data_IF_902739043149
#
_entry.id   IF_902739043149
#
_cell.length_a   1.000
_cell.length_b   1.000
_cell.length_c   1.000
_cell.angle_alpha   90.00
_cell.angle_beta   90.00
_cell.angle_gamma   90.00
#
_symmetry.space_group_name_H-M   'P 1'
#
loop_
_entity.id
_entity.type
_entity.pdbx_description
1 polymer ?
#
# COMPACT_ATOMS: atom_id res chain seq x y z
N UNK A 1 -3.21 12.74 -9.83
CA UNK A 1 -4.44 12.30 -10.17
C UNK A 1 -4.87 11.96 -8.68
N UNK A 2 -6.53 11.95 -8.39
CA UNK A 2 -6.72 11.66 -6.84
C UNK A 2 -6.90 9.97 -6.96
N UNK A 3 -7.64 9.51 -5.54
CA UNK A 3 -7.53 8.10 -5.40
C UNK A 3 -8.80 7.83 -5.86
N UNK A 4 -9.50 8.17 -6.35
CA UNK A 4 -10.79 7.78 -7.08
C UNK A 4 -10.50 8.49 -8.28
N UNK A 5 -9.94 9.18 -8.96
CA UNK A 5 -9.58 9.40 -10.57
C UNK A 5 -8.96 7.87 -11.18
N UNK A 6 -8.01 7.68 -9.85
CA UNK A 6 -7.15 6.43 -10.17
C UNK A 6 -7.75 5.01 -10.68
N UNK A 7 -9.03 5.09 -9.47
CA UNK A 7 -9.43 4.11 -9.62
C UNK A 7 -10.50 3.11 -10.69
N UNK A 8 -11.10 4.37 -10.86
CA UNK A 8 -12.18 5.08 -11.97
C UNK A 8 -11.26 4.68 -13.39
N UNK A 9 -9.83 5.07 -13.89
CA UNK A 9 -9.36 4.95 -14.51
C UNK A 9 -8.38 3.32 -14.96
N UNK A 10 -8.46 2.98 -13.62
CA UNK A 10 -7.99 1.41 -14.07
C UNK A 10 -8.77 0.05 -14.41
N UNK A 11 -10.24 0.83 -13.71
CA UNK A 11 -11.70 0.13 -14.45
C UNK A 11 -11.86 0.17 -15.74
N UNK A 12 -11.60 1.48 -16.22
CA UNK A 12 -12.21 1.83 -17.25
C UNK A 12 -10.63 1.17 -18.32
N UNK A 13 -9.74 0.56 -17.80
CA UNK A 13 -8.50 0.14 -18.72
C UNK A 13 -8.67 -1.59 -19.24
N UNK A 14 -9.51 -2.33 -18.09
CA UNK A 14 -9.97 -3.83 -18.42
C UNK A 14 -10.18 -4.07 -16.85
N UNK A 15 -8.67 -4.18 -16.48
CA UNK A 15 -8.35 -5.40 -14.91
C UNK A 15 -9.47 -4.57 -13.84
N UNK A 16 -9.60 -5.39 -12.78
CA UNK A 16 -10.59 -4.92 -11.67
C UNK A 16 -9.24 -4.22 -10.88
N UNK A 17 -9.72 -2.88 -10.35
CA UNK A 17 -8.72 -1.74 -9.80
C UNK A 17 -8.67 -2.87 -8.35
N UNK A 18 -7.72 -2.62 -7.70
CA UNK A 18 -7.26 -3.76 -6.35
C UNK A 18 -6.95 -2.63 -5.69
N UNK A 19 -7.15 -2.57 -4.14
CA UNK A 19 -6.38 -1.60 -3.40
C UNK A 19 -5.29 -2.71 -2.50
N UNK A 20 -4.23 -2.59 -2.70
CA UNK A 20 -3.12 -3.49 -1.61
C UNK A 20 -3.46 -2.49 -0.23
N UNK A 21 -3.30 -3.27 0.96
CA UNK A 21 -3.21 -3.14 1.89
C UNK A 21 -1.75 -3.64 2.74
N UNK A 22 -0.95 -2.19 2.79
CA UNK A 22 0.85 -2.74 3.20
C UNK A 22 0.38 -2.48 5.05
N UNK A 23 -0.21 -3.84 5.61
CA UNK A 23 0.19 -4.24 6.96
C UNK A 23 0.81 -5.15 7.27
N UNK A 24 2.05 -4.43 7.99
CA UNK A 24 3.54 -5.09 8.56
C UNK A 24 2.85 -6.13 9.78
N UNK A 25 2.37 -6.24 10.69
CA UNK A 25 1.83 -6.46 12.00
C UNK A 25 0.18 -7.26 11.92
N UNK A 26 0.19 -7.92 12.40
CA UNK A 26 -1.33 -8.27 13.19
C UNK A 26 -1.18 -8.90 14.74
N UNK A 27 -1.97 -9.05 15.39
CA UNK A 27 -2.13 -9.67 16.71
C UNK A 27 -2.42 -11.33 16.52
N UNK A 28 -3.19 -11.20 15.57
CA UNK A 28 -3.43 -12.82 14.93
C UNK A 28 -2.72 -13.16 13.81
N UNK A 29 -2.15 -12.88 13.13
CA UNK A 29 -1.01 -13.50 12.39
C UNK A 29 0.31 -13.43 12.61
N UNK A 30 0.72 -12.23 13.33
CA UNK A 30 2.21 -12.38 13.57
C UNK A 30 2.50 -11.10 12.32
N UNK A 31 3.77 -11.31 11.90
CA UNK A 31 4.39 -10.53 10.96
C UNK A 31 3.65 -10.99 9.63
N UNK A 32 3.25 -9.93 8.66
CA UNK A 32 2.36 -10.63 7.32
C UNK A 32 3.06 -9.71 6.70
N UNK A 33 4.36 -8.92 6.25
CA UNK A 33 5.27 -9.20 5.42
C UNK A 33 6.46 -9.88 5.31
N UNK A 34 6.64 -10.67 6.41
CA UNK A 34 7.69 -11.18 6.60
C UNK A 34 9.24 -10.56 6.62
N UNK A 35 9.18 -9.60 7.73
CA UNK A 35 10.62 -8.96 7.57
C UNK A 35 11.12 -8.18 5.97
N UNK A 36 10.39 -8.03 5.44
CA UNK A 36 10.54 -7.25 4.47
C UNK A 36 10.33 -5.66 4.20
N UNK A 37 10.65 -5.02 3.80
CA UNK A 37 10.82 -3.20 3.96
C UNK A 37 9.42 -3.02 3.44
N UNK A 38 8.59 -1.99 4.10
CA UNK A 38 7.40 -1.49 3.75
C UNK A 38 7.13 -0.88 2.26
N UNK A 39 8.45 0.34 2.01
CA UNK A 39 8.43 1.28 0.54
C UNK A 39 8.86 0.13 -0.32
N UNK A 40 10.34 -1.04 -0.10
CA UNK A 40 9.94 -1.60 -1.24
C UNK A 40 8.96 -2.70 -1.74
N UNK A 41 8.02 -2.76 -0.57
CA UNK A 41 7.08 -3.42 -0.85
C UNK A 41 5.87 -2.70 -1.93
N UNK A 42 5.49 -1.47 -1.33
CA UNK A 42 4.76 -0.53 -2.53
C UNK A 42 5.40 -0.21 -3.54
N UNK A 43 6.58 -0.22 -3.99
CA UNK A 43 7.31 -0.37 -5.17
C UNK A 43 6.74 -1.44 -6.03
N UNK A 44 6.92 -2.48 -5.17
CA UNK A 44 6.30 -3.75 -6.37
C UNK A 44 5.06 -4.16 -6.71
N UNK A 45 4.29 -3.08 -5.50
CA UNK A 45 2.99 -3.01 -5.70
C UNK A 45 2.19 -2.25 -7.12
N UNK A 46 3.36 -1.33 -6.96
CA UNK A 46 2.96 -0.64 -8.39
C UNK A 46 3.56 -1.07 -9.95
N UNK A 47 4.78 -1.80 -9.41
CA UNK A 47 5.41 -2.14 -10.70
C UNK A 47 4.06 -3.38 -11.29
N UNK A 48 3.34 -4.31 -10.23
CA UNK A 48 2.35 -5.28 -10.64
C UNK A 48 1.07 -4.78 -11.06
N UNK A 49 0.93 -3.19 -10.75
CA UNK A 49 -0.45 -2.70 -11.36
C UNK A 49 -1.23 -2.33 -10.28
N UNK A 50 -1.17 -2.02 -9.04
CA UNK A 50 -1.53 -1.06 -7.91
C UNK A 50 -1.68 0.02 -8.72
N UNK A 51 -3.19 0.16 -8.27
CA UNK A 51 -3.21 2.19 -8.82
C UNK A 51 -3.20 3.45 -7.74
N UNK A 52 -3.67 2.67 -6.56
CA UNK A 52 -3.66 2.82 -5.17
C UNK A 52 -3.06 2.14 -4.26
N UNK A 53 -2.67 2.67 -2.89
CA UNK A 53 -2.33 1.82 -2.22
C UNK A 53 -3.19 2.21 -0.49
N UNK A 54 -3.14 1.14 0.19
CA UNK A 54 -3.42 1.50 1.81
C UNK A 54 -2.60 1.10 2.91
N UNK A 55 -2.25 2.09 2.93
CA UNK A 55 -0.95 1.72 3.91
C UNK A 55 -1.61 1.93 6.26
N UNK A 56 -1.10 0.83 6.37
CA UNK A 56 -1.99 0.55 7.90
C UNK A 56 -0.91 1.51 8.99
N UNK A 57 -1.41 2.97 9.58
CA UNK A 57 -0.81 3.67 10.32
C UNK A 57 -0.79 3.74 11.81
N UNK A 58 -1.38 2.89 12.75
CA UNK A 58 -1.70 2.18 13.89
C UNK A 58 -0.22 1.67 14.25
N UNK A 59 0.17 2.04 15.64
CA UNK A 59 1.71 1.49 15.66
C UNK A 59 0.98 0.63 16.72
N UNK A 60 0.51 0.32 17.52
CA UNK A 60 0.43 -0.29 18.72
C UNK A 60 0.35 -2.02 18.27
N UNK A 61 -1.11 -2.29 17.75
CA UNK A 61 -1.28 -3.53 17.13
C UNK A 61 -1.04 -3.82 15.72
N UNK A 62 -0.62 -2.91 15.06
CA UNK A 62 -0.34 -2.92 13.39
C UNK A 62 1.18 -2.63 13.08
N UNK A 63 1.91 -2.24 14.12
CA UNK A 63 3.67 -1.33 13.50
C UNK A 63 3.21 -0.68 12.78
N UNK A 64 2.56 -0.21 12.44
CA UNK A 64 2.41 1.08 11.56
C UNK A 64 3.15 2.52 11.77
N UNK A 65 3.12 3.15 11.37
CA UNK A 65 3.72 4.48 11.16
C UNK A 65 3.15 5.40 10.65
N UNK A 66 3.20 6.92 11.03
CA UNK A 66 3.12 7.80 9.54
C UNK A 66 4.44 8.07 9.23
N UNK A 67 5.53 7.94 9.42
CA UNK A 67 6.84 8.22 8.93
C UNK A 67 6.99 6.67 8.05
N UNK A 68 6.53 5.47 8.37
CA UNK A 68 6.62 4.32 7.00
C UNK A 68 5.12 5.55 6.07
N UNK A 69 4.59 5.64 6.14
CA UNK A 69 3.75 6.41 5.25
C UNK A 69 4.56 7.37 4.79
N UNK A 70 4.87 8.50 4.68
CA UNK A 70 5.91 9.50 4.41
C UNK A 70 7.17 8.98 3.52
N UNK A 71 7.73 7.62 3.73
CA UNK A 71 8.43 6.88 3.13
C UNK A 71 8.22 6.31 1.75
N UNK A 72 6.78 5.49 2.20
CA UNK A 72 6.36 5.14 1.03
C UNK A 72 5.55 6.07 -0.18
N UNK A 73 5.19 6.91 0.44
CA UNK A 73 4.56 8.30 -0.75
C UNK A 73 6.51 8.83 -1.00
N UNK A 74 6.98 8.78 -0.86
CA UNK A 74 8.34 8.75 -1.17
C UNK A 74 8.54 8.29 -2.40
N UNK A 75 8.54 6.88 -2.82
CA UNK A 75 9.08 6.05 -3.52
C UNK A 75 7.95 5.50 -4.72
N UNK A 76 6.90 6.18 -4.19
CA UNK A 76 5.61 5.39 -5.25
C UNK A 76 5.27 6.68 -5.95
N UNK A 77 4.54 6.71 -7.23
CA UNK A 77 3.74 7.93 -7.67
C UNK A 77 2.22 7.52 -8.01
N UNK A 78 1.96 6.45 -6.92
CA UNK A 78 0.34 6.54 -7.36
C UNK A 78 -0.72 6.78 -5.98
N UNK A 79 -1.65 7.50 -6.06
CA UNK A 79 -1.99 7.60 -4.82
C UNK A 79 -2.72 6.52 -3.22
#
# INVERSE_FOLDING_TARGET
MDFLQALKKRKAEGPFPVIPDIKCFSPKEGDLIRGRDPAALAEQLEAAGACVLSVVTEPDDFHGSLQMLREICSTVRIP
#
